data_IF_627301776289
#
_entry.id   IF_627301776289
#
_cell.length_a   1.000
_cell.length_b   1.000
_cell.length_c   1.000
_cell.angle_alpha   90.00
_cell.angle_beta   90.00
_cell.angle_gamma   90.00
#
_symmetry.space_group_name_H-M   'P 1'
#
loop_
_entity.id
_entity.type
_entity.pdbx_description
1 polymer ?
#
# COMPACT_ATOMS: atom_id res chain seq x y z
N UNK A 1 -20.08 17.23 17.22
CA UNK A 1 -19.22 17.72 16.60
C UNK A 1 -18.41 16.78 15.71
N UNK A 2 -17.84 16.45 14.49
CA UNK A 2 -17.40 15.16 14.12
C UNK A 2 -16.13 16.17 14.34
N UNK A 3 -14.72 14.75 14.42
CA UNK A 3 -13.62 14.85 14.40
C UNK A 3 -13.26 15.83 13.21
N UNK A 4 -12.30 16.48 13.98
CA UNK A 4 -11.54 17.07 12.62
C UNK A 4 -10.57 16.79 11.80
N UNK A 5 -11.52 16.58 10.51
CA UNK A 5 -10.53 15.81 9.17
C UNK A 5 -8.97 16.56 8.95
N UNK A 6 -8.62 16.05 8.31
CA UNK A 6 -7.26 16.51 8.07
C UNK A 6 -7.45 17.51 6.83
N UNK A 7 -6.63 18.58 6.60
CA UNK A 7 -7.32 19.49 4.90
C UNK A 7 -6.92 19.03 4.10
N UNK A 8 -7.50 19.85 3.02
CA UNK A 8 -7.38 19.39 1.70
C UNK A 8 -5.74 19.45 1.67
N UNK A 9 -5.15 20.22 1.79
CA UNK A 9 -3.72 20.27 1.58
C UNK A 9 -2.93 18.83 2.24
N UNK A 10 -3.16 18.77 3.51
CA UNK A 10 -2.78 17.73 4.18
C UNK A 10 -2.54 16.23 3.51
N UNK A 11 -3.99 16.24 2.96
CA UNK A 11 -4.65 14.74 2.27
C UNK A 11 -3.93 14.30 0.91
N UNK A 12 -3.52 15.45 -0.06
CA UNK A 12 -2.80 15.69 -1.22
C UNK A 12 -1.23 15.44 -0.88
N UNK A 13 -0.61 16.06 0.17
CA UNK A 13 0.86 15.77 0.82
C UNK A 13 0.72 14.03 1.02
N UNK A 14 -0.53 13.77 1.99
CA UNK A 14 0.22 11.99 2.43
C UNK A 14 -0.23 11.54 1.14
N UNK A 15 -1.65 11.89 0.46
CA UNK A 15 -1.31 10.52 -0.93
C UNK A 15 0.37 10.65 -1.75
N UNK A 16 0.60 11.89 -1.75
CA UNK A 16 1.83 11.98 -3.07
C UNK A 16 3.05 11.04 -1.84
N UNK A 17 3.17 11.68 -1.00
CA UNK A 17 4.67 11.01 -0.18
C UNK A 17 4.13 9.63 0.25
N UNK A 18 3.09 9.00 0.30
CA UNK A 18 2.61 7.63 0.39
C UNK A 18 2.97 6.97 -0.86
N UNK A 19 2.42 7.52 -1.78
CA UNK A 19 2.42 6.89 -3.45
C UNK A 19 4.11 6.96 -3.72
N UNK A 20 5.21 7.69 -3.65
CA UNK A 20 5.60 7.87 -3.88
C UNK A 20 6.77 6.86 -3.11
N UNK A 21 6.66 6.74 -1.61
CA UNK A 21 7.14 5.81 -0.96
C UNK A 21 6.54 4.04 -1.26
N UNK A 22 5.71 4.33 -1.89
CA UNK A 22 5.34 2.81 -2.07
C UNK A 22 5.61 2.57 -3.37
N UNK A 23 5.47 2.94 -4.22
CA UNK A 23 6.17 3.09 -5.78
C UNK A 23 7.19 2.54 -6.09
N UNK A 24 8.22 3.32 -4.94
CA UNK A 24 9.69 3.02 -5.39
C UNK A 24 10.31 2.11 -4.67
N UNK A 25 10.12 1.71 -3.82
CA UNK A 25 9.97 0.30 -2.58
C UNK A 25 9.43 -1.07 -3.51
N UNK A 26 8.31 -1.16 -4.29
CA UNK A 26 7.47 -1.82 -5.09
C UNK A 26 8.30 -1.98 -6.11
N UNK A 27 8.10 -1.42 -7.19
CA UNK A 27 8.91 -1.38 -8.29
C UNK A 27 10.44 -1.82 -7.95
N UNK A 28 10.98 -1.69 -7.28
CA UNK A 28 12.46 -2.19 -6.66
C UNK A 28 12.32 -3.34 -6.57
N UNK A 29 11.77 -3.66 -5.24
CA UNK A 29 11.71 -5.31 -4.80
C UNK A 29 10.94 -6.21 -5.89
N UNK A 30 10.11 -5.68 -6.63
CA UNK A 30 9.65 -6.47 -7.98
C UNK A 30 10.80 -6.83 -8.95
N UNK A 31 11.32 -5.84 -8.90
CA UNK A 31 12.50 -6.09 -10.35
C UNK A 31 13.54 -6.77 -9.74
N UNK A 32 13.68 -6.73 -8.59
CA UNK A 32 14.82 -7.33 -7.44
C UNK A 32 14.47 -8.83 -7.46
N UNK A 33 13.00 -9.10 -7.45
CA UNK A 33 12.52 -10.56 -7.54
C UNK A 33 12.38 -10.80 -5.45
N UNK A 34 12.10 -9.80 -4.57
CA UNK A 34 12.48 -9.69 -3.03
C UNK A 34 10.72 -9.68 -2.77
N UNK A 35 10.91 -10.84 -1.67
CA UNK A 35 9.28 -11.03 -1.35
C UNK A 35 8.55 -9.43 -1.57
N UNK A 36 7.00 -9.80 -1.43
CA UNK A 36 6.44 -9.04 -1.89
C UNK A 36 5.34 -8.80 -0.59
N UNK A 37 5.13 -9.77 0.26
CA UNK A 37 4.32 -10.03 0.91
C UNK A 37 4.04 -8.88 1.87
N UNK A 38 5.34 -8.17 2.36
CA UNK A 38 5.44 -6.75 2.98
C UNK A 38 4.15 -5.73 2.65
N UNK A 39 4.13 -5.92 1.36
CA UNK A 39 3.69 -4.63 0.77
C UNK A 39 2.22 -4.83 0.95
N UNK A 40 1.62 -5.78 1.22
CA UNK A 40 -0.10 -6.32 1.10
C UNK A 40 -0.33 -6.40 3.09
N UNK A 41 -1.65 -6.29 2.94
CA UNK A 41 -2.58 -6.11 4.15
C UNK A 41 -2.66 -7.04 4.91
N UNK A 42 -2.22 -8.56 3.88
CA UNK A 42 -1.91 -9.73 4.79
C UNK A 42 -1.36 -9.85 5.72
N UNK A 43 -0.32 -9.18 5.77
CA UNK A 43 0.89 -9.11 6.84
C UNK A 43 0.54 -8.60 8.53
N UNK A 44 -0.81 -7.59 8.19
CA UNK A 44 -1.01 -7.02 9.16
C UNK A 44 -1.89 -7.74 10.14
N UNK A 45 -1.78 -8.28 11.05
CA UNK A 45 -2.42 -8.79 12.01
C UNK A 45 -4.19 -8.18 12.42
N UNK A 46 -3.76 -6.94 12.31
CA UNK A 46 -4.95 -6.11 12.67
C UNK A 46 -6.11 -5.87 11.40
N UNK A 47 -5.55 -5.56 10.28
CA UNK A 47 -6.39 -5.84 8.96
C UNK A 47 -6.54 -7.31 8.92
N UNK A 48 -6.02 -8.16 8.62
CA UNK A 48 -6.77 -9.38 8.59
C UNK A 48 -7.88 -10.02 10.01
N UNK A 49 -7.80 -9.57 11.10
CA UNK A 49 -8.46 -9.84 12.09
C UNK A 49 -9.96 -9.16 11.93
N UNK A 50 -9.70 -8.13 11.07
CA UNK A 50 -10.46 -6.88 10.96
C UNK A 50 -11.55 -7.49 9.19
N UNK A 51 -10.97 -8.62 9.03
CA UNK A 51 -11.42 -9.71 7.66
C UNK A 51 -11.09 -8.88 6.30
N UNK A 52 -9.99 -8.18 6.86
CA UNK A 52 -9.13 -7.29 5.48
C UNK A 52 -8.79 -8.38 4.90
N UNK A 53 -8.55 -9.17 3.28
CA UNK A 53 -8.17 -9.72 2.37
C UNK A 53 -7.81 -9.01 1.15
N UNK A 54 -6.35 -8.04 1.19
CA UNK A 54 -5.91 -8.18 -0.45
C UNK A 54 -6.65 -8.82 -1.72
N UNK A 55 -7.41 -7.77 -2.87
CA UNK A 55 -7.74 -8.49 -3.87
C UNK A 55 -6.97 -7.84 -5.15
N UNK A 56 -6.17 -9.03 -5.59
CA UNK A 56 -4.94 -8.81 -7.10
C UNK A 56 -5.39 -9.42 -7.90
N UNK A 57 -5.48 -8.45 -8.64
CA UNK A 57 -5.78 -8.93 -10.47
C UNK A 57 -4.89 -8.66 -11.37
N UNK A 58 -4.55 -9.96 -11.99
CA UNK A 58 -2.82 -9.90 -12.83
C UNK A 58 -3.64 -9.98 -14.16
N UNK A 59 -3.40 -9.08 -15.17
CA UNK A 59 -3.95 -9.41 -16.70
C UNK A 59 -5.84 -9.77 -16.44
N UNK A 60 -6.35 -9.73 -15.28
CA UNK A 60 -7.62 -10.09 -15.16
C UNK A 60 -7.98 -11.50 -14.48
N UNK A 61 -6.36 -12.44 -14.07
CA UNK A 61 -6.50 -13.57 -13.16
C UNK A 61 -7.07 -13.05 -12.17
N UNK A 62 -7.45 -13.47 -11.57
CA UNK A 62 -7.02 -13.20 -10.02
C UNK A 62 -6.44 -13.93 -9.30
N UNK A 63 -5.56 -13.39 -8.09
CA UNK A 63 -4.72 -14.34 -7.45
C UNK A 63 -5.55 -14.09 -5.79
N UNK A 64 -5.31 -15.04 -5.85
CA UNK A 64 -6.66 -14.96 -4.02
C UNK A 64 -5.50 -15.01 -3.17
N UNK A 65 -4.14 -14.96 -2.94
CA UNK A 65 -3.02 -14.77 -2.27
C UNK A 65 -1.74 -14.24 -2.95
N UNK A 66 -1.25 -13.43 -2.14
CA UNK A 66 0.06 -12.76 -2.20
C UNK A 66 1.44 -13.81 -2.73
N UNK A 67 0.88 -15.13 -2.10
CA UNK A 67 2.18 -16.11 -2.51
C UNK A 67 1.51 -16.85 -4.18
N UNK A 68 0.25 -16.63 -4.47
CA UNK A 68 -0.06 -16.79 -5.22
C UNK A 68 0.44 -16.31 -6.83
N UNK A 69 0.38 -14.91 -6.52
CA UNK A 69 1.35 -13.84 -7.63
C UNK A 69 2.77 -13.81 -7.45
N UNK A 70 3.27 -14.35 -6.72
CA UNK A 70 5.10 -14.50 -6.50
C UNK A 70 5.25 -15.80 -7.43
N UNK A 71 4.19 -16.67 -7.04
CA UNK A 71 3.99 -18.52 -8.21
C UNK A 71 3.94 -17.74 -9.87
N UNK A 72 3.08 -16.65 -9.82
CA UNK A 72 3.03 -16.25 -11.12
C UNK A 72 3.82 -15.76 -11.62
N UNK A 73 4.73 -14.69 -10.91
CA UNK A 73 5.62 -13.45 -11.60
C UNK A 73 7.20 -14.78 -11.36
N UNK A 74 7.06 -16.13 -11.00
CA UNK A 74 7.97 -17.12 -11.08
C UNK A 74 7.90 -17.90 -12.30
N UNK A 75 6.64 -18.25 -12.28
CA UNK A 75 6.67 -18.68 -13.95
C UNK A 75 6.67 -17.63 -15.38
N UNK A 76 6.44 -16.04 -15.01
CA UNK A 76 7.55 -15.49 -16.09
C UNK A 76 8.56 -15.44 -16.28
N UNK A 77 9.52 -16.35 -15.26
CA UNK A 77 11.03 -16.46 -15.43
C UNK A 77 11.37 -16.11 -13.83
N UNK A 78 12.17 -16.88 -13.63
CA UNK A 78 13.11 -16.29 -12.68
C UNK A 78 14.32 -15.96 -12.88
N UNK A 79 15.17 -15.21 -12.05
CA UNK A 79 16.41 -14.85 -12.28
C UNK A 79 17.76 -15.41 -12.78
N UNK A 80 17.47 -16.45 -12.58
CA UNK A 80 18.19 -17.96 -12.96
C UNK A 80 18.21 -18.68 -14.12
N UNK A 81 17.14 -18.10 -14.90
CA UNK A 81 16.99 -18.24 -16.35
C UNK A 81 16.32 -17.25 -17.12
N UNK A 82 17.56 -16.97 -18.22
CA UNK A 82 17.37 -16.23 -19.28
C UNK A 82 16.14 -15.09 -19.52
N UNK A 83 15.56 -14.60 -18.87
CA UNK A 83 14.64 -14.04 -18.78
C UNK A 83 14.33 -12.79 -17.83
N UNK A 84 14.48 -11.37 -17.76
CA UNK A 84 14.27 -10.89 -16.45
C UNK A 84 13.44 -10.06 -17.42
N UNK A 85 12.28 -9.63 -16.30
CA UNK A 85 10.84 -8.70 -16.69
C UNK A 85 11.85 -7.59 -15.85
N UNK A 86 11.62 -6.60 -16.09
CA UNK A 86 12.17 -4.73 -15.16
C UNK A 86 10.70 -4.25 -16.13
N UNK A 87 10.32 -3.93 -15.17
CA UNK A 87 9.24 -2.58 -14.80
C UNK A 87 10.15 -1.36 -14.35
N UNK A 88 9.41 -0.44 -15.46
CA UNK A 88 10.12 0.83 -15.63
C UNK A 88 9.46 2.11 -15.41
N UNK A 89 8.97 2.54 -14.56
CA UNK A 89 7.48 3.54 -14.01
C UNK A 89 8.00 4.78 -14.75
N UNK A 90 6.92 5.14 -15.55
CA UNK A 90 7.16 6.24 -15.95
C UNK A 90 6.55 7.78 -15.46
N UNK A 91 5.23 7.17 -14.84
CA UNK A 91 4.57 8.40 -14.12
C UNK A 91 3.71 7.17 -13.06
N UNK A 92 3.16 8.16 -12.04
CA UNK A 92 2.23 8.10 -11.42
C UNK A 92 1.34 8.87 -10.20
N UNK A 93 0.08 8.97 -10.27
CA UNK A 93 -0.51 9.31 -9.69
C UNK A 93 -1.49 9.05 -8.50
N UNK A 94 -1.90 10.08 -7.57
CA UNK A 94 -2.03 9.75 -6.37
C UNK A 94 -3.67 10.76 -5.56
N UNK A 95 -4.27 9.95 -4.59
CA UNK A 95 -5.61 10.73 -4.71
C UNK A 95 -5.86 10.14 -3.23
N UNK A 96 -6.12 10.71 -2.14
CA UNK A 96 -6.73 10.63 -1.25
C UNK A 96 -7.98 9.70 -0.86
N UNK A 97 -8.65 8.68 -0.92
CA UNK A 97 -10.02 8.43 -1.21
C UNK A 97 -10.72 8.34 0.45
N UNK A 98 -10.33 7.80 1.64
CA UNK A 98 -10.33 8.19 2.50
C UNK A 98 -9.67 8.61 3.49
N UNK A 99 -10.68 9.93 4.16
CA UNK A 99 -9.68 10.94 4.92
C UNK A 99 -9.51 10.73 6.23
N UNK A 100 -10.14 9.34 6.71
CA UNK A 100 -10.31 8.57 8.28
C UNK A 100 -10.61 7.11 7.93
N UNK A 101 -10.05 6.53 7.65
CA UNK A 101 -9.90 4.93 7.86
C UNK A 101 -9.63 4.17 9.26
N UNK A 102 -10.83 3.64 9.59
CA UNK A 102 -10.91 3.07 10.52
C UNK A 102 -10.62 1.64 10.84
N UNK A 103 -10.81 0.79 9.85
CA UNK A 103 -11.06 -0.89 9.55
C UNK A 103 -9.47 -1.26 10.17
N UNK A 104 -9.44 -2.13 11.13
CA UNK A 104 -8.55 -2.69 11.82
C UNK A 104 -7.78 -1.81 12.61
N UNK A 105 -8.40 -0.40 12.93
CA UNK A 105 -7.81 0.44 14.57
C UNK A 105 -7.48 -0.09 15.70
N UNK A 106 -6.48 -0.03 16.07
CA UNK A 106 -6.69 -0.20 17.32
C UNK A 106 -7.64 0.38 18.00
N UNK A 107 -8.34 -0.25 18.81
CA UNK A 107 -9.27 0.17 20.27
C UNK A 107 -8.30 0.57 21.24
N UNK A 108 -8.28 1.92 21.40
CA UNK A 108 -7.65 2.96 22.84
C UNK A 108 -8.07 2.43 23.95
N UNK A 109 -7.99 1.14 24.09
CA UNK A 109 -7.95 0.74 25.79
C UNK A 109 -7.16 0.50 26.39
N UNK A 110 -6.54 2.06 26.36
CA UNK A 110 -5.58 2.24 27.68
C UNK A 110 -5.52 3.69 27.72
N UNK A 111 -6.34 4.59 28.00
CA UNK A 111 -6.44 5.74 28.97
C UNK A 111 -7.36 6.15 29.99
N UNK A 112 -7.29 5.51 31.21
CA UNK A 112 -7.87 5.83 32.40
C UNK A 112 -7.82 6.67 32.46
N UNK A 113 -8.56 8.17 31.71
CA UNK A 113 -8.62 9.67 32.57
C UNK A 113 -10.02 10.27 32.40
N UNK A 114 -10.70 10.10 33.72
CA UNK A 114 -12.06 11.04 33.99
C UNK A 114 -11.72 12.31 33.48
N UNK A 115 -12.21 12.81 32.33
CA UNK A 115 -12.63 14.62 31.82
C UNK A 115 -13.66 13.94 30.80
N UNK A 116 -15.04 14.23 31.56
CA UNK A 116 -16.14 14.78 30.60
C UNK A 116 -16.07 15.77 29.80
N UNK A 117 -15.04 16.13 28.79
CA UNK A 117 -15.60 16.84 27.25
C UNK A 117 -16.51 17.04 26.90
N UNK A 118 -17.63 18.14 26.70
CA UNK A 118 -19.01 18.18 26.52
C UNK A 118 -19.03 17.83 25.01
N UNK A 119 -18.00 17.31 24.13
CA UNK A 119 -18.11 17.59 22.51
C UNK A 119 -17.75 16.39 22.04
N UNK A 120 -18.66 15.17 22.46
CA UNK A 120 -18.92 13.95 21.18
C UNK A 120 -18.07 13.72 20.13
N UNK A 121 -16.70 13.76 20.74
CA UNK A 121 -16.16 12.96 19.98
C UNK A 121 -14.89 12.26 20.90
N UNK A 122 -14.92 10.44 21.51
CA UNK A 122 -14.84 10.29 22.13
C UNK A 122 -12.76 9.83 22.18
N UNK A 123 -12.26 10.59 21.32
CA UNK A 123 -11.13 10.37 21.25
C UNK A 123 -9.91 11.51 21.48
N UNK A 124 -8.80 10.85 21.75
CA UNK A 124 -7.67 11.67 23.21
C UNK A 124 -6.88 12.27 22.07
N UNK A 125 -5.90 13.19 22.86
CA UNK A 125 -5.29 14.46 22.10
C UNK A 125 -4.79 13.54 21.05
N UNK A 126 -3.53 12.57 20.99
CA UNK A 126 -2.83 11.93 20.08
C UNK A 126 -3.60 11.62 19.21
N UNK A 127 -5.07 10.90 19.31
CA UNK A 127 -6.09 10.79 18.18
C UNK A 127 -5.78 11.62 17.52
N UNK A 128 -6.36 12.29 17.88
CA UNK A 128 -6.74 13.85 17.57
C UNK A 128 -5.70 14.20 16.50
N UNK A 129 -4.49 14.73 16.82
CA UNK A 129 -3.35 14.93 16.14
C UNK A 129 -2.76 13.61 14.63
N UNK A 130 -3.04 12.53 15.05
CA UNK A 130 -3.00 11.35 13.95
C UNK A 130 -3.84 11.43 13.02
N UNK A 131 -5.14 12.20 13.24
CA UNK A 131 -6.35 12.17 12.30
C UNK A 131 -5.75 13.55 11.22
N UNK A 132 -5.60 14.67 12.11
CA UNK A 132 -4.62 15.72 11.36
C UNK A 132 -3.78 15.66 10.82
N UNK A 133 -2.95 14.64 11.32
CA UNK A 133 -1.64 14.66 10.10
C UNK A 133 -1.80 13.67 9.19
N UNK A 134 -3.28 13.62 8.96
CA UNK A 134 -3.46 12.20 7.76
C UNK A 134 -2.71 10.82 7.79
N UNK A 135 -2.71 10.22 9.06
CA UNK A 135 -2.36 9.01 9.33
C UNK A 135 -3.14 8.16 9.30
N UNK A 136 -4.53 7.98 9.44
CA UNK A 136 -5.69 7.32 8.86
C UNK A 136 -6.25 7.74 7.21
N UNK A 137 -5.57 8.28 6.29
CA UNK A 137 -5.49 8.21 5.10
C UNK A 137 -5.19 7.44 4.38
N UNK A 138 -6.51 6.54 3.61
CA UNK A 138 -6.38 5.68 2.66
C UNK A 138 -6.08 6.35 1.28
N UNK A 139 -5.35 5.87 0.50
CA UNK A 139 -4.71 6.38 -1.04
C UNK A 139 -5.20 5.63 -2.13
N UNK A 140 -5.83 5.71 -3.15
CA UNK A 140 -5.98 5.15 -4.59
C UNK A 140 -4.51 5.89 -5.40
N UNK A 141 -3.61 4.80 -5.67
CA UNK A 141 -2.17 5.00 -6.66
C UNK A 141 -3.03 4.47 -7.81
N UNK A 142 -2.46 5.71 -9.19
CA UNK A 142 -2.10 4.89 -10.63
C UNK A 142 -0.85 4.91 -10.79
N UNK A 143 0.00 4.15 -11.45
CA UNK A 143 0.80 3.85 -11.99
C UNK A 143 1.23 2.99 -13.49
N UNK A 144 1.72 4.24 -14.16
CA UNK A 144 1.72 3.76 -15.66
C UNK A 144 3.20 3.42 -15.58
N UNK A 145 3.58 2.57 -17.09
CA UNK A 145 5.15 2.08 -17.07
C UNK A 145 5.21 1.36 -18.38
N UNK A 146 6.14 0.52 -18.43
CA UNK A 146 6.98 -0.61 -19.42
C UNK A 146 7.34 -1.57 -18.77
N UNK A 147 6.87 -2.57 -18.94
CA UNK A 147 7.57 -4.13 -18.98
C UNK A 147 8.13 -4.56 -20.08
N UNK A 148 9.69 -4.78 -19.68
CA UNK A 148 10.56 -4.99 -20.58
C UNK A 148 10.84 -6.53 -20.43
N UNK A 149 10.85 -7.59 -21.16
CA UNK A 149 10.94 -8.94 -21.12
C UNK A 149 12.19 -8.48 -22.08
N UNK A 150 13.23 -9.50 -21.35
CA UNK A 150 14.70 -10.13 -22.04
C UNK A 150 15.41 -10.75 -21.48
N UNK A 151 16.60 -11.43 -21.74
CA UNK A 151 17.74 -11.90 -21.18
C UNK A 151 18.36 -10.75 -20.41
N UNK A 152 18.94 -11.96 -19.09
CA UNK A 152 19.40 -10.13 -18.11
C UNK A 152 20.94 -10.00 -19.00
N UNK A 153 21.43 -8.87 -19.14
CA UNK A 153 22.86 -8.42 -20.15
C UNK A 153 22.20 -8.26 -21.78
N UNK A 154 20.81 -8.40 -22.25
CA UNK A 154 20.47 -8.46 -23.15
C UNK A 154 19.95 -7.60 -23.53
N UNK A 155 19.75 -7.01 -25.05
CA UNK A 155 18.43 -5.93 -25.52
C UNK A 155 17.02 -6.86 -25.28
N UNK A 156 15.84 -5.70 -24.80
CA UNK A 156 14.97 -6.60 -24.16
C UNK A 156 14.11 -7.10 -25.27
N UNK A 157 13.65 -8.75 -25.44
CA UNK A 157 12.91 -8.80 -26.55
C UNK A 157 11.74 -8.53 -26.92
N UNK A 158 11.15 -8.07 -26.01
CA UNK A 158 9.56 -7.67 -26.21
C UNK A 158 9.24 -6.19 -25.10
N UNK A 159 8.84 -5.53 -25.42
CA UNK A 159 8.40 -4.06 -24.40
C UNK A 159 6.64 -4.18 -24.72
N UNK A 160 5.95 -4.25 -23.04
CA UNK A 160 4.61 -4.05 -23.36
C UNK A 160 4.58 -2.61 -22.26
N UNK A 161 3.65 -1.80 -22.88
CA UNK A 161 2.95 -0.82 -21.71
C UNK A 161 2.18 -1.34 -20.38
N UNK A 162 2.33 -1.03 -19.46
CA UNK A 162 1.78 -1.40 -18.12
C UNK A 162 0.89 -0.15 -17.69
N UNK A 163 -0.28 -0.53 -17.14
CA UNK A 163 -0.84 0.44 -15.80
C UNK A 163 -1.10 -0.87 -15.09
N UNK A 164 -1.12 0.17 -13.60
CA UNK A 164 -1.52 -0.69 -12.66
C UNK A 164 -1.94 0.20 -11.57
N UNK A 165 -2.91 -0.10 -10.79
CA UNK A 165 -4.09 0.89 -10.33
C UNK A 165 -3.71 -0.22 -8.52
N UNK A 166 -3.90 0.58 -7.41
CA UNK A 166 -3.48 0.29 -5.80
C UNK A 166 -4.64 0.80 -5.22
N UNK A 167 -5.23 0.20 -4.23
CA UNK A 167 -5.72 1.12 -3.11
C UNK A 167 -4.63 0.51 -1.59
N UNK A 168 -4.54 1.73 -1.17
CA UNK A 168 -3.38 1.64 -0.07
C UNK A 168 -4.19 2.46 1.03
N UNK A 169 -4.03 1.28 2.32
CA UNK A 169 -4.37 1.69 3.37
C UNK A 169 -3.40 2.01 4.72
N UNK A 170 -3.50 2.56 5.84
CA UNK A 170 -2.87 2.86 6.72
C UNK A 170 -2.31 1.56 7.41
N UNK A 171 -0.91 0.91 7.50
CA UNK A 171 -0.65 -0.06 8.21
C UNK A 171 -0.38 0.30 9.74
N UNK A 172 -1.39 0.09 10.40
CA UNK A 172 -1.89 0.39 12.28
C UNK A 172 -0.33 -0.20 13.06
N UNK A 173 0.44 -1.29 12.42
CA UNK A 173 1.35 -1.58 13.30
C UNK A 173 3.11 -0.45 13.03
N UNK A 174 2.60 -0.01 12.02
CA UNK A 174 4.25 0.98 11.71
C UNK A 174 4.11 2.31 12.34
N UNK A 175 3.08 2.30 13.21
CA UNK A 175 2.74 3.62 13.63
C UNK A 175 2.54 3.38 15.51
N UNK A 176 2.65 2.39 15.91
CA UNK A 176 3.02 2.15 16.93
C UNK A 176 4.35 2.63 17.87
N UNK A 177 4.26 2.83 18.85
CA UNK A 177 5.52 3.79 19.61
C UNK A 177 6.58 2.85 19.61
N UNK A 178 6.62 1.57 19.16
CA UNK A 178 8.02 0.61 19.22
C UNK A 178 7.66 -0.07 17.73
N UNK A 179 6.99 0.37 17.01
CA UNK A 179 7.24 -0.50 15.47
C UNK A 179 8.76 -0.75 15.21
N UNK A 180 8.44 -1.93 14.85
CA UNK A 180 9.93 -2.84 14.22
C UNK A 180 10.25 -1.78 13.04
N UNK A 181 11.49 -1.46 12.79
CA UNK A 181 12.29 -0.75 11.90
C UNK A 181 12.27 -1.49 10.33
N UNK A 182 11.76 -0.53 9.51
CA UNK A 182 11.14 -1.03 8.10
C UNK A 182 10.20 -1.06 7.95
N UNK A 183 9.23 -1.52 8.82
CA UNK A 183 7.63 -1.32 8.62
C UNK A 183 7.00 -0.36 7.99
N UNK A 184 6.31 -0.68 6.62
CA UNK A 184 6.30 0.53 5.39
C UNK A 184 4.23 0.87 6.20
N UNK A 185 4.46 2.57 6.70
CA UNK A 185 3.43 3.03 7.17
C UNK A 185 2.40 2.66 6.44
N UNK A 186 2.06 2.44 4.97
CA UNK A 186 0.55 2.36 4.03
C UNK A 186 1.12 0.87 3.49
N UNK A 187 0.04 -0.21 3.39
CA UNK A 187 -0.06 -1.60 2.68
C UNK A 187 -0.98 -1.33 1.46
N UNK A 188 -1.07 -2.38 0.66
CA UNK A 188 -2.18 -2.49 -0.50
C UNK A 188 -3.79 -3.44 0.26
N UNK A 189 -4.38 -3.30 -0.22
CA UNK A 189 -5.74 -4.01 -0.08
C UNK A 189 -6.59 -4.06 -1.45
N UNK A 190 -6.02 -3.94 -2.20
CA UNK A 190 -6.59 -3.57 -3.79
C UNK A 190 -5.54 -3.88 -4.89
N UNK A 191 -5.29 -4.09 -5.47
CA UNK A 191 -3.76 -4.37 -7.07
C UNK A 191 -4.99 -4.58 -8.42
N UNK A 192 -4.78 -3.75 -8.72
CA UNK A 192 -5.20 -4.33 -10.52
C UNK A 192 -3.97 -4.07 -11.70
N UNK A 193 -3.19 -4.92 -11.88
CA UNK A 193 -2.18 -5.00 -13.07
C UNK A 193 -2.28 -5.40 -14.56
N UNK A 194 -2.56 -4.06 -15.74
CA UNK A 194 -3.07 -5.04 -16.91
C UNK A 194 -1.55 -4.53 -17.79
N UNK A 195 -0.65 -5.42 -18.43
CA UNK A 195 -0.25 -5.11 -19.51
C UNK A 195 -1.13 -4.90 -21.17
N UNK A 196 -0.55 -3.96 -21.85
CA UNK A 196 -1.06 -3.70 -22.98
C UNK A 196 -0.59 -4.54 -24.69
#
# INVERSE_FOLDING_TARGET
MAAPLPSMETRARVASDAAQSFVDHYYDALNRRHNLAPFYASTSNRLTAAGVKPDISINGNLCETVADYETLLNKQGSPVHWLTCINEVHSFDAHAVNPHYTTGLPSSSSSSSSSADPAGSGMNRAERKAVEAGDRVSVAVQVSGTARYGKAGEEATTERAFTEAWLLVPHWEAWARNAPRGLRRWVAVSQNFRTL
#
